data_IF_282320131025
#
_entry.id   IF_282320131025
#
_cell.length_a   1.000
_cell.length_b   1.000
_cell.length_c   1.000
_cell.angle_alpha   90.00
_cell.angle_beta   90.00
_cell.angle_gamma   90.00
#
_symmetry.space_group_name_H-M   'P 1'
#
loop_
_entity.id
_entity.type
_entity.pdbx_description
1 polymer ?
#
# COMPACT_ATOMS: atom_id res chain seq x y z
N UNK A 1 -2.75 1.96 -17.53
CA UNK A 1 -1.31 2.05 -16.58
C UNK A 1 -1.69 1.87 -15.09
N UNK A 2 -2.18 2.66 -14.77
CA UNK A 2 -2.94 2.25 -13.24
C UNK A 2 -3.16 1.34 -12.56
N UNK A 3 -4.61 0.78 -13.36
CA UNK A 3 -5.06 -0.61 -13.44
C UNK A 3 -3.87 -1.95 -12.34
N UNK A 4 -2.79 -1.73 -13.70
CA UNK A 4 -1.46 -2.59 -13.64
C UNK A 4 -1.21 -2.14 -12.08
N UNK A 5 -0.68 -0.86 -11.55
CA UNK A 5 0.17 -0.46 -10.30
C UNK A 5 -0.86 -1.36 -9.27
N UNK A 6 -1.95 -0.60 -9.38
CA UNK A 6 -3.24 -0.78 -8.53
C UNK A 6 -3.54 -2.73 -8.25
N UNK A 7 -3.30 -3.45 -9.17
CA UNK A 7 -3.82 -4.68 -9.06
C UNK A 7 -2.13 -4.80 -8.09
N UNK A 8 -1.33 -4.77 -8.61
CA UNK A 8 -0.04 -5.23 -7.74
C UNK A 8 0.46 -4.90 -6.61
N UNK A 9 -0.48 -3.29 -6.19
CA UNK A 9 -0.20 -3.01 -5.16
C UNK A 9 -1.05 -3.81 -3.78
N UNK A 10 -2.27 -4.05 -4.63
CA UNK A 10 -3.23 -4.77 -3.73
C UNK A 10 -2.87 -5.70 -3.64
N UNK A 11 -2.27 -6.43 -4.10
CA UNK A 11 -2.14 -8.36 -4.29
C UNK A 11 -0.74 -8.36 -3.36
N UNK A 12 0.38 -7.28 -3.51
CA UNK A 12 2.06 -7.45 -2.38
C UNK A 12 1.70 -6.37 -1.95
N UNK A 13 1.47 -5.01 -1.63
CA UNK A 13 2.28 -4.17 -0.68
C UNK A 13 0.59 -4.13 0.54
N UNK A 14 -0.51 -4.70 0.49
CA UNK A 14 -1.19 -4.25 1.26
C UNK A 14 -1.45 -5.55 2.51
N UNK A 15 -0.99 -5.39 3.63
CA UNK A 15 -1.04 -6.25 4.59
C UNK A 15 -2.42 -6.54 4.83
N UNK A 16 -2.95 -7.58 4.25
CA UNK A 16 -4.02 -8.44 4.42
C UNK A 16 -4.61 -8.78 6.26
N UNK A 17 -4.13 -8.76 7.05
CA UNK A 17 -4.37 -8.96 8.45
C UNK A 17 -4.69 -7.59 8.83
N UNK A 18 -3.95 -6.49 8.92
CA UNK A 18 -4.10 -5.51 9.42
C UNK A 18 -4.94 -4.38 8.39
N UNK A 19 -4.78 -4.41 7.30
CA UNK A 19 -5.56 -3.29 6.63
C UNK A 19 -4.47 -2.07 6.36
N UNK A 20 -2.80 -2.50 6.84
CA UNK A 20 -2.00 -1.18 6.74
C UNK A 20 -1.22 -1.62 5.37
N UNK A 21 -0.31 -0.43 4.63
CA UNK A 21 0.53 -1.03 3.73
C UNK A 21 1.95 -1.05 3.67
N UNK A 22 2.49 -2.83 3.86
CA UNK A 22 4.25 -2.39 3.44
C UNK A 22 4.94 -1.63 3.15
N UNK A 23 5.69 -0.85 3.58
CA UNK A 23 6.44 0.12 2.98
C UNK A 23 7.65 -0.19 1.77
N UNK A 24 8.12 -1.70 1.82
CA UNK A 24 8.94 -2.22 1.06
C UNK A 24 8.61 -3.97 1.09
N UNK A 25 9.20 -4.31 -0.48
CA UNK A 25 9.22 -5.75 -0.02
C UNK A 25 10.73 -6.63 -0.74
N UNK A 26 11.12 -7.26 -0.70
CA UNK A 26 11.99 -8.01 -1.96
C UNK A 26 11.84 -7.80 -3.09
N UNK A 27 12.70 -8.48 -4.24
CA UNK A 27 12.62 -8.25 -5.40
C UNK A 27 11.41 -9.66 -5.87
N UNK A 28 11.27 -10.24 -5.07
CA UNK A 28 10.44 -11.36 -5.37
C UNK A 28 8.77 -11.53 -4.63
N UNK A 29 8.89 -10.27 -4.25
CA UNK A 29 7.26 -9.81 -3.10
C UNK A 29 7.37 -10.13 -1.81
N UNK A 30 8.13 -10.61 -1.20
CA UNK A 30 8.81 -11.25 0.11
C UNK A 30 8.29 -9.67 0.88
N UNK A 31 7.97 -10.08 2.50
CA UNK A 31 7.60 -8.96 3.09
C UNK A 31 9.15 -9.44 4.18
N UNK A 32 10.50 -8.50 3.77
CA UNK A 32 11.26 -8.44 4.78
C UNK A 32 11.32 -8.75 6.44
N UNK A 33 11.99 -9.94 7.02
CA UNK A 33 11.56 -10.01 8.14
C UNK A 33 11.84 -8.92 9.02
N UNK A 34 12.73 -7.71 8.86
CA UNK A 34 13.44 -6.43 9.34
C UNK A 34 12.17 -5.38 9.37
N UNK A 35 11.05 -5.78 8.72
CA UNK A 35 9.40 -5.09 8.97
C UNK A 35 8.66 -5.68 10.19
N UNK A 36 8.54 -4.16 10.68
CA UNK A 36 7.36 -4.19 11.89
C UNK A 36 5.64 -4.39 10.54
N UNK A 37 5.25 -5.71 10.95
CA UNK A 37 4.15 -5.57 10.17
C UNK A 37 2.75 -4.89 10.80
N UNK A 38 2.95 -4.82 12.52
CA UNK A 38 1.91 -4.05 12.97
C UNK A 38 1.87 -2.87 12.73
N UNK A 39 0.28 -2.05 12.82
CA UNK A 39 0.30 -0.52 13.07
C UNK A 39 1.16 0.32 13.28
N UNK A 40 1.74 -0.43 14.54
CA UNK A 40 2.51 0.63 15.08
C UNK A 40 3.62 2.34 14.65
N UNK A 41 3.96 1.48 13.36
CA UNK A 41 5.59 1.85 12.70
C UNK A 41 5.17 2.46 11.60
N UNK A 42 4.42 2.56 11.06
CA UNK A 42 4.15 3.57 9.81
C UNK A 42 3.16 4.10 9.36
N UNK A 43 2.24 5.66 9.64
CA UNK A 43 1.16 6.29 8.50
C UNK A 43 0.92 5.98 7.80
N UNK A 44 -0.45 5.38 6.87
CA UNK A 44 -0.66 5.44 5.72
C UNK A 44 -0.81 6.68 4.61
N UNK A 45 0.12 7.79 5.41
CA UNK A 45 -0.57 8.98 4.64
C UNK A 45 -0.54 9.15 3.08
N UNK A 46 0.84 8.43 2.60
CA UNK A 46 1.11 8.24 1.15
C UNK A 46 -0.22 7.55 0.26
N UNK A 47 -0.44 6.12 1.07
CA UNK A 47 -1.49 5.61 0.81
C UNK A 47 -2.93 6.68 0.45
N UNK A 48 -3.09 6.94 1.33
CA UNK A 48 -4.79 7.78 2.07
C UNK A 48 -4.60 9.44 0.74
N UNK A 49 -3.22 9.50 0.95
CA UNK A 49 -3.62 11.05 -0.08
C UNK A 49 -3.11 10.50 -1.72
N UNK A 50 -2.95 9.44 -2.02
CA UNK A 50 -2.93 9.21 -2.90
C UNK A 50 -4.17 8.46 -3.57
N UNK A 51 -5.35 7.96 -2.67
CA UNK A 51 -6.75 7.81 -2.88
C UNK A 51 -7.27 9.13 -2.97
N UNK A 52 -6.97 9.92 -2.00
CA UNK A 52 -7.98 11.31 -1.89
C UNK A 52 -7.69 12.52 -2.98
N UNK A 53 -6.59 12.17 -4.03
CA UNK A 53 -5.99 12.25 -4.73
C UNK A 53 -7.16 12.09 -6.47
N UNK A 54 -7.20 10.84 -6.16
CA UNK A 54 -7.78 9.84 -7.50
C UNK A 54 -9.46 10.28 -7.20
N UNK A 55 -9.88 10.30 -5.66
CA UNK A 55 -11.17 10.51 -5.49
C UNK A 55 -11.54 11.96 -5.74
N UNK A 56 -10.68 12.68 -5.57
CA UNK A 56 -11.07 14.50 -5.85
C UNK A 56 -10.85 14.93 -7.40
N UNK A 57 -10.67 13.70 -8.51
CA UNK A 57 -10.63 13.89 -9.82
C UNK A 57 -11.80 13.06 -10.45
N UNK A 58 -12.10 11.91 -10.24
CA UNK A 58 -13.63 11.39 -10.65
C UNK A 58 -15.10 12.50 -10.07
N UNK A 59 -15.13 12.27 -9.12
CA UNK A 59 -16.30 13.56 -8.58
C UNK A 59 -16.20 14.36 -8.63
N UNK A 60 -15.93 14.56 -9.62
CA UNK A 60 -15.87 16.31 -10.64
C UNK A 60 -16.77 15.59 -11.99
#
# INVERSE_FOLDING_TARGET
MYDRIWTYAWNNMVNQKYGNWHFKLTRDNDVPDDIDSTPEVKIGYHPLGACYDVLQTVEQ
#
